data_IF_368611021330
#
_entry.id   IF_368611021330
#
_cell.length_a   1.000
_cell.length_b   1.000
_cell.length_c   1.000
_cell.angle_alpha   90.00
_cell.angle_beta   90.00
_cell.angle_gamma   90.00
#
_symmetry.space_group_name_H-M   'P 1'
#
loop_
_entity.id
_entity.type
_entity.pdbx_description
1 polymer ?
#
# COMPACT_ATOMS: atom_id res chain seq x y z
N UNK A 1 56.64 20.34 50.76
CA UNK A 1 55.62 19.60 49.47
C UNK A 1 55.10 18.42 49.48
N UNK A 2 53.91 18.53 49.63
CA UNK A 2 52.74 17.29 49.72
C UNK A 2 51.35 17.54 48.82
N UNK A 3 51.21 18.14 47.98
CA UNK A 3 49.85 18.55 47.77
C UNK A 3 49.24 18.23 46.66
N UNK A 4 49.84 17.39 45.56
CA UNK A 4 49.70 16.73 44.35
C UNK A 4 48.49 15.23 43.93
N UNK A 5 48.13 14.65 45.44
CA UNK A 5 47.88 13.66 45.34
C UNK A 5 46.02 13.22 44.85
N UNK A 6 45.27 14.31 45.36
CA UNK A 6 44.09 14.79 45.78
C UNK A 6 43.53 14.92 43.90
N UNK A 7 43.93 15.71 43.05
CA UNK A 7 43.36 15.89 41.43
C UNK A 7 43.69 14.93 41.22
N UNK A 8 44.43 13.84 41.41
CA UNK A 8 44.42 12.65 40.49
C UNK A 8 42.80 11.40 40.86
N UNK A 9 42.50 11.60 41.87
CA UNK A 9 40.96 10.96 41.92
C UNK A 9 39.97 11.25 41.55
N UNK A 10 40.04 13.61 41.37
CA UNK A 10 38.98 13.96 41.08
C UNK A 10 38.79 13.38 39.53
N UNK A 11 40.24 13.72 38.64
CA UNK A 11 39.85 13.44 37.32
C UNK A 11 39.21 11.97 36.87
N UNK A 12 39.46 10.78 37.86
CA UNK A 12 38.99 9.47 37.46
C UNK A 12 37.50 9.37 37.86
N UNK A 13 37.00 10.30 39.03
CA UNK A 13 35.55 10.71 39.10
C UNK A 13 34.98 11.38 37.60
N UNK A 14 35.27 12.45 37.40
CA UNK A 14 34.96 13.21 36.23
C UNK A 14 34.79 12.16 34.81
N UNK A 15 35.92 11.63 34.80
CA UNK A 15 35.98 10.66 33.70
C UNK A 15 35.01 9.40 33.76
N UNK A 16 34.56 9.29 34.87
CA UNK A 16 33.29 8.53 34.86
C UNK A 16 31.85 8.79 35.14
N UNK A 17 31.73 10.09 34.96
CA UNK A 17 30.87 10.69 35.05
C UNK A 17 30.66 11.36 33.27
N UNK A 18 31.94 11.71 32.87
CA UNK A 18 31.71 11.71 31.11
C UNK A 18 31.12 10.79 30.31
N UNK A 19 31.49 9.30 30.89
CA UNK A 19 31.37 8.07 30.48
C UNK A 19 29.69 7.52 30.92
N UNK A 20 29.79 8.06 31.98
CA UNK A 20 27.91 7.98 32.73
C UNK A 20 26.88 8.70 31.49
N UNK A 21 27.58 9.83 31.16
CA UNK A 21 26.54 11.02 30.08
C UNK A 21 27.05 10.61 28.59
N UNK A 22 27.96 9.69 28.38
CA UNK A 22 27.82 9.15 27.16
C UNK A 22 27.29 7.98 26.84
N UNK A 23 26.86 7.47 27.64
CA UNK A 23 26.20 5.76 27.57
C UNK A 23 24.33 6.52 28.01
N UNK A 24 24.29 7.37 28.82
CA UNK A 24 22.83 7.94 28.66
C UNK A 24 22.83 8.34 27.81
N UNK A 25 23.18 9.44 26.77
CA UNK A 25 22.87 9.87 25.53
C UNK A 25 23.66 8.55 24.44
N UNK A 26 23.55 8.26 24.55
CA UNK A 26 23.22 6.31 23.45
C UNK A 26 22.40 5.65 23.64
N UNK A 27 21.97 5.48 24.52
CA UNK A 27 20.39 4.86 25.09
C UNK A 27 19.39 5.69 24.69
N UNK A 28 19.08 6.91 24.94
CA UNK A 28 18.20 7.95 24.27
C UNK A 28 18.25 8.03 22.92
N UNK A 29 19.52 7.99 22.21
CA UNK A 29 19.54 7.81 21.10
C UNK A 29 19.35 6.57 20.38
N UNK A 30 19.24 5.43 21.12
CA UNK A 30 18.50 4.23 20.99
C UNK A 30 16.98 3.88 20.89
N UNK A 31 16.70 4.38 21.95
CA UNK A 31 15.25 4.53 22.19
C UNK A 31 14.73 5.70 21.16
N UNK A 32 15.33 6.71 21.20
CA UNK A 32 14.55 7.57 19.62
C UNK A 32 14.52 7.06 18.27
N UNK A 33 15.70 6.22 17.71
CA UNK A 33 15.90 5.52 17.07
C UNK A 33 14.59 4.01 16.30
N UNK A 34 14.26 4.03 17.92
CA UNK A 34 13.14 2.85 17.46
C UNK A 34 12.01 3.42 16.78
N UNK A 35 11.71 4.45 17.74
CA UNK A 35 10.50 5.06 17.25
C UNK A 35 10.11 5.95 16.19
N UNK A 36 11.50 6.72 15.07
CA UNK A 36 11.20 6.97 13.97
C UNK A 36 11.03 6.29 12.63
N UNK A 37 11.64 4.87 13.16
CA UNK A 37 11.42 3.58 12.30
C UNK A 37 9.72 3.01 12.42
N UNK A 38 9.05 2.96 13.61
CA UNK A 38 8.03 2.64 13.80
C UNK A 38 7.06 3.90 13.67
N UNK A 39 7.51 4.94 13.20
CA UNK A 39 6.52 6.21 12.67
C UNK A 39 6.82 6.05 11.11
N UNK A 40 7.73 6.31 10.64
CA UNK A 40 7.62 5.81 9.24
C UNK A 40 6.81 4.35 8.73
N UNK A 41 6.74 3.36 9.39
CA UNK A 41 6.48 2.43 9.22
C UNK A 41 4.93 2.31 9.23
N UNK A 42 4.18 2.70 10.23
CA UNK A 42 3.26 3.23 10.47
C UNK A 42 2.07 4.18 9.72
N UNK A 43 2.94 5.17 9.62
CA UNK A 43 2.81 6.05 8.19
C UNK A 43 2.61 5.54 6.92
N UNK A 44 2.94 4.73 6.35
CA UNK A 44 3.69 3.75 4.71
C UNK A 44 2.20 2.64 5.21
N UNK A 45 1.87 1.95 6.74
CA UNK A 45 0.00 1.44 6.55
C UNK A 45 -1.01 2.19 6.68
N UNK A 46 -0.71 3.57 7.34
CA UNK A 46 -2.03 4.03 6.90
C UNK A 46 -2.22 4.36 5.78
N UNK A 47 -1.39 4.80 4.47
CA UNK A 47 -1.44 5.02 3.32
C UNK A 47 -1.66 4.21 2.70
N UNK A 48 -1.33 2.95 2.89
CA UNK A 48 -1.70 1.40 2.42
C UNK A 48 -2.61 1.15 2.32
N UNK A 49 -3.45 1.14 3.53
CA UNK A 49 -4.48 0.47 4.09
C UNK A 49 -5.89 1.52 3.69
N UNK A 50 -5.42 2.71 3.28
CA UNK A 50 -6.20 4.02 2.53
C UNK A 50 -6.75 3.63 1.02
N UNK A 51 -5.66 3.13 0.64
CA UNK A 51 -5.06 3.02 -0.82
C UNK A 51 -6.05 1.50 -1.12
N UNK A 52 -5.82 0.51 -0.44
CA UNK A 52 -6.78 -0.87 -0.39
C UNK A 52 -8.19 -0.67 0.11
N UNK A 53 -8.42 0.47 1.09
CA UNK A 53 -9.75 0.29 1.50
C UNK A 53 -10.31 0.90 -0.20
N UNK A 54 -10.00 2.34 -0.76
CA UNK A 54 -10.76 2.80 -1.82
C UNK A 54 -10.37 1.59 -2.88
N UNK A 55 -9.68 1.04 -3.40
CA UNK A 55 -9.29 -0.14 -4.44
C UNK A 55 -10.72 -1.19 -3.93
N UNK A 56 -10.84 -1.77 -2.95
CA UNK A 56 -12.02 -2.46 -2.31
C UNK A 56 -13.33 -2.01 -2.67
N UNK A 57 -13.40 -0.53 -2.14
CA UNK A 57 -14.78 0.37 -2.27
C UNK A 57 -15.05 0.20 -4.08
N UNK A 58 -13.69 0.93 -4.75
CA UNK A 58 -13.94 0.87 -6.06
C UNK A 58 -14.46 -0.71 -6.71
N UNK A 59 -13.92 -1.69 -6.60
CA UNK A 59 -14.23 -3.12 -6.51
C UNK A 59 -15.73 -3.56 -6.07
N UNK A 60 -16.48 -3.30 -5.19
CA UNK A 60 -17.42 -3.09 -4.26
C UNK A 60 -18.70 -2.62 -5.75
N UNK A 61 -18.38 -1.27 -5.86
CA UNK A 61 -19.55 -0.66 -7.18
C UNK A 61 -19.30 -1.15 -8.41
N UNK A 62 -18.09 -1.73 -9.00
CA UNK A 62 -18.24 -2.20 -9.71
C UNK A 62 -18.68 -3.45 -10.15
N UNK A 63 -18.53 -4.45 -8.98
CA UNK A 63 -19.46 -5.98 -8.84
C UNK A 63 -20.88 -5.08 -8.66
N UNK A 64 -21.19 -4.53 -7.80
CA UNK A 64 -22.84 -3.96 -7.88
C UNK A 64 -23.17 -3.47 -8.94
N UNK A 65 -22.59 -3.09 -10.11
CA UNK A 65 -23.32 -2.44 -10.98
C UNK A 65 -23.18 -3.76 -11.76
N UNK A 66 -22.38 -4.61 -11.75
CA UNK A 66 -22.14 -5.78 -12.75
C UNK A 66 -23.30 -6.81 -12.85
N UNK A 67 -23.59 -6.56 -11.02
CA UNK A 67 -24.55 -7.56 -10.52
C UNK A 67 -26.13 -7.10 -11.33
N UNK A 68 -25.67 -5.59 -11.50
CA UNK A 68 -27.86 -5.24 -11.54
C UNK A 68 -27.79 -5.60 -12.83
N UNK A 69 -26.64 -5.10 -13.90
CA UNK A 69 -26.30 -5.55 -15.07
C UNK A 69 -26.75 -7.18 -15.75
N UNK A 70 -26.44 -7.84 -14.94
CA UNK A 70 -26.31 -9.51 -15.27
C UNK A 70 -28.08 -10.12 -14.00
N UNK A 71 -28.84 -9.03 -13.58
CA UNK A 71 -29.78 -9.13 -12.97
C UNK A 71 -30.89 -8.39 -14.00
N UNK A 72 -30.48 -7.65 -14.58
CA UNK A 72 -31.84 -7.16 -15.98
C UNK A 72 -31.85 -7.91 -17.42
N UNK A 73 -32.53 -8.12 -17.44
CA UNK A 73 -32.74 -9.30 -18.91
C UNK A 73 -32.61 -8.44 -20.00
N UNK A 74 -32.68 -7.36 -20.44
CA UNK A 74 -32.56 -6.14 -21.21
C UNK A 74 -30.44 -6.28 -21.59
N UNK A 75 -30.35 -5.93 -20.81
CA UNK A 75 -28.67 -6.24 -21.03
C UNK A 75 -28.30 -7.46 -21.20
N UNK A 76 -28.92 -8.64 -21.08
CA UNK A 76 -28.61 -9.75 -21.17
C UNK A 76 -28.82 -9.63 -22.88
N UNK A 77 -29.82 -9.65 -23.36
CA UNK A 77 -30.02 -9.56 -24.59
C UNK A 77 -29.24 -8.64 -25.12
N UNK A 78 -28.53 -7.60 -25.25
CA UNK A 78 -28.29 -6.66 -25.90
C UNK A 78 -26.49 -7.21 -26.13
N UNK A 79 -25.95 -8.06 -24.92
CA UNK A 79 -24.84 -8.92 -24.81
C UNK A 79 -24.90 -9.77 -25.56
N UNK A 80 -26.17 -10.91 -25.79
CA UNK A 80 -25.96 -11.90 -26.90
C UNK A 80 -26.35 -11.62 -28.31
N UNK A 81 -26.56 -10.43 -28.36
CA UNK A 81 -26.67 -9.57 -29.84
C UNK A 81 -25.80 -8.99 -30.36
N UNK A 82 -25.04 -8.58 -29.60
CA UNK A 82 -23.75 -7.98 -29.76
C UNK A 82 -22.57 -8.55 -30.04
N UNK A 83 -22.42 -9.76 -29.18
CA UNK A 83 -20.86 -10.65 -29.04
C UNK A 83 -21.26 -11.64 -29.45
N UNK A 84 -22.35 -12.59 -29.42
CA UNK A 84 -22.81 -13.80 -29.64
C UNK A 84 -23.58 -13.51 -31.17
N UNK A 85 -24.10 -12.77 -31.79
CA UNK A 85 -24.58 -12.25 -33.07
C UNK A 85 -26.27 -13.47 -32.84
N UNK A 86 -26.47 -13.03 -31.58
CA UNK A 86 -28.20 -14.14 -31.04
C UNK A 86 -29.23 -13.13 -31.76
N UNK A 87 -29.72 -13.51 -32.55
CA UNK A 87 -31.35 -13.08 -33.19
C UNK A 87 -32.35 -13.57 -33.02
N UNK A 88 -33.98 -12.99 -33.41
CA UNK A 88 -34.55 -13.51 -32.95
C UNK A 88 -35.51 -13.72 -34.24
N UNK A 89 -36.73 -14.86 -34.06
CA UNK A 89 -36.95 -15.45 -35.49
C UNK A 89 -37.54 -14.02 -36.56
N UNK A 90 -37.10 -14.28 -37.39
CA UNK A 90 -37.23 -13.10 -38.89
C UNK A 90 -36.25 -11.76 -39.19
N UNK A 91 -34.46 -11.96 -37.89
CA UNK A 91 -33.95 -10.97 -38.48
C UNK A 91 -32.62 -11.94 -38.88
N UNK A 92 -32.04 -11.22 -39.89
CA UNK A 92 -31.01 -11.24 -40.85
C UNK A 92 -29.53 -10.67 -40.32
N UNK A 93 -28.62 -11.53 -40.28
CA UNK A 93 -27.37 -11.32 -39.44
C UNK A 93 -26.45 -10.93 -40.52
N UNK A 94 -25.47 -9.97 -40.64
CA UNK A 94 -24.35 -10.02 -41.64
C UNK A 94 -23.54 -9.92 -40.98
N UNK A 95 -22.50 -10.70 -41.24
CA UNK A 95 -21.19 -10.50 -40.84
C UNK A 95 -20.10 -10.03 -41.72
N UNK A 96 -19.55 -8.96 -42.11
CA UNK A 96 -18.71 -8.57 -42.49
C UNK A 96 -16.89 -8.93 -42.12
N UNK A 97 -16.57 -9.79 -43.28
CA UNK A 97 -14.91 -10.38 -43.32
C UNK A 97 -14.03 -8.77 -42.88
N UNK A 98 -13.33 -9.27 -41.48
CA UNK A 98 -12.36 -7.88 -40.82
C UNK A 98 -11.34 -8.42 -41.61
N UNK A 99 -10.96 -6.95 -41.90
CA UNK A 99 -9.61 -6.88 -42.72
C UNK A 99 -8.21 -7.48 -42.42
N UNK A 100 -8.59 -8.29 -41.50
CA UNK A 100 -6.73 -9.01 -41.16
C UNK A 100 -7.43 -10.99 -41.14
N UNK A 101 -8.08 -11.20 -41.47
CA UNK A 101 -8.58 -12.80 -41.82
C UNK A 101 -8.06 -13.22 -42.91
N UNK A 102 -7.41 -12.83 -43.88
CA UNK A 102 -7.06 -13.23 -45.05
C UNK A 102 -5.44 -13.23 -45.40
N UNK A 103 -4.86 -14.25 -44.44
CA UNK A 103 -3.65 -14.93 -44.86
C UNK A 103 -3.93 -16.14 -44.79
N UNK A 104 -4.39 -16.95 -45.64
CA UNK A 104 -4.65 -18.08 -45.88
C UNK A 104 -4.51 -18.82 -47.59
#
# INVERSE_FOLDING_TARGET
MKRKKSRKRQLGRDLLFCVACLVASAALLWGGWQDVQNMLEIRQSIEDNEEKAAQLEQRQDDLETTRENLDNPDYIEYIARGRYLVTKEGEQVFKFPTLQETEE
#
